data_IF_873032298553
#
_entry.id   IF_873032298553
#
_cell.length_a   1.000
_cell.length_b   1.000
_cell.length_c   1.000
_cell.angle_alpha   90.00
_cell.angle_beta   90.00
_cell.angle_gamma   90.00
#
_symmetry.space_group_name_H-M   'P 1'
#
loop_
_entity.id
_entity.type
_entity.pdbx_description
1 polymer ?
#
# COMPACT_ATOMS: atom_id res chain seq x y z
N UNK A 1 7.20 4.82 8.69
CA UNK A 1 6.51 5.84 9.45
C UNK A 1 7.53 7.32 8.44
N UNK A 2 8.61 7.58 8.85
CA UNK A 2 10.01 8.79 8.42
C UNK A 2 9.72 8.26 6.43
N UNK A 3 9.45 7.60 5.75
CA UNK A 3 9.80 7.48 4.65
C UNK A 3 8.54 7.63 4.02
N UNK A 4 7.14 7.26 4.68
CA UNK A 4 5.76 8.19 4.12
C UNK A 4 5.80 9.57 4.20
N UNK A 5 6.36 10.45 5.23
CA UNK A 5 6.31 11.61 6.02
C UNK A 5 5.24 11.87 6.69
N UNK A 6 4.93 10.51 7.48
CA UNK A 6 4.16 10.48 9.08
C UNK A 6 4.14 10.14 10.07
N UNK A 7 3.52 10.12 10.99
CA UNK A 7 3.60 10.37 12.45
C UNK A 7 2.32 8.94 12.74
N UNK A 8 3.04 8.05 14.09
CA UNK A 8 1.61 8.04 14.64
C UNK A 8 1.76 8.65 15.82
N UNK A 9 0.52 9.07 15.91
CA UNK A 9 -0.28 10.08 16.34
C UNK A 9 -0.87 9.89 18.17
N UNK A 10 -1.45 8.31 18.32
CA UNK A 10 -2.50 7.59 18.83
C UNK A 10 -2.02 5.89 18.63
N UNK A 11 -2.58 5.59 19.72
CA UNK A 11 -2.32 3.64 19.40
C UNK A 11 -3.27 2.99 20.90
N UNK A 12 -3.43 1.46 20.67
CA UNK A 12 -3.83 0.98 21.96
C UNK A 12 -2.80 0.09 21.70
N UNK A 13 -2.89 -1.00 22.46
CA UNK A 13 -2.09 -2.15 22.86
C UNK A 13 -3.11 -3.22 23.24
N UNK A 14 -3.73 -4.60 22.93
CA UNK A 14 -4.13 -5.59 23.79
C UNK A 14 -3.32 -6.69 23.67
N UNK A 15 -3.33 -7.44 25.13
CA UNK A 15 -2.65 -8.68 25.36
C UNK A 15 -3.46 -9.83 25.02
N UNK A 16 -3.10 -11.11 24.59
CA UNK A 16 -4.42 -11.54 24.29
C UNK A 16 -3.72 -12.69 25.05
N UNK A 17 -4.37 -13.84 25.26
CA UNK A 17 -3.93 -15.33 25.99
C UNK A 17 -3.05 -15.74 24.89
N UNK A 18 -2.23 -16.84 25.71
CA UNK A 18 -1.65 -17.73 24.38
C UNK A 18 -2.94 -18.65 24.20
N UNK A 19 -2.02 -18.96 22.40
CA UNK A 19 -3.15 -19.50 21.83
C UNK A 19 -4.48 -18.45 20.92
N UNK A 20 -3.73 -17.16 21.62
CA UNK A 20 -4.89 -16.13 20.57
C UNK A 20 -4.32 -15.01 20.34
N UNK A 21 -4.02 -14.55 19.04
CA UNK A 21 -4.00 -14.80 17.92
C UNK A 21 -2.65 -15.48 17.62
N UNK A 22 -2.35 -15.99 16.69
CA UNK A 22 -0.91 -17.09 16.46
C UNK A 22 0.15 -15.77 15.86
N UNK A 23 0.51 -14.97 16.95
CA UNK A 23 1.31 -13.98 16.66
C UNK A 23 0.96 -12.19 17.27
N UNK A 24 1.48 -11.69 16.03
CA UNK A 24 0.66 -10.46 17.20
C UNK A 24 0.28 -9.68 15.40
N UNK A 25 -1.16 -8.91 15.68
CA UNK A 25 -2.24 -8.56 14.66
C UNK A 25 -1.62 -7.17 15.06
N UNK A 26 -2.06 -6.35 13.86
CA UNK A 26 -1.38 -4.64 13.50
C UNK A 26 -2.69 -4.31 12.77
N UNK A 27 -3.51 -3.49 13.74
CA UNK A 27 -4.75 -2.68 12.88
C UNK A 27 -4.33 -1.47 12.97
N UNK A 28 -4.39 -0.88 11.63
CA UNK A 28 -4.11 0.81 11.35
C UNK A 28 -5.02 1.82 11.09
N UNK A 29 -5.27 2.59 10.98
CA UNK A 29 -6.29 3.81 10.76
C UNK A 29 -4.94 4.91 10.05
N UNK A 30 -5.68 5.86 9.00
CA UNK A 30 -4.94 6.87 8.48
C UNK A 30 -6.06 7.99 8.30
N UNK A 31 -5.59 9.76 8.79
CA UNK A 31 -6.14 10.70 8.36
C UNK A 31 -5.39 11.25 7.29
N UNK A 32 -5.61 11.51 5.83
CA UNK A 32 -4.72 12.66 5.38
C UNK A 32 -5.82 13.72 4.84
N UNK A 33 -5.10 15.13 4.03
CA UNK A 33 -5.72 16.01 3.80
C UNK A 33 -5.45 16.08 1.71
N UNK A 34 -6.57 16.09 1.22
CA UNK A 34 -6.22 16.21 -0.32
C UNK A 34 -7.02 17.29 -0.73
N UNK A 35 -6.70 18.36 -1.39
CA UNK A 35 -7.04 19.22 -2.32
C UNK A 35 -7.73 19.22 -3.09
N UNK A 36 -8.11 17.84 -4.12
CA UNK A 36 -9.01 17.03 -4.59
C UNK A 36 -9.12 15.40 -4.49
N UNK A 37 -9.86 15.06 -4.05
CA UNK A 37 -10.45 13.48 -4.31
C UNK A 37 -10.42 12.94 -5.28
N UNK A 38 -9.63 11.78 -5.64
CA UNK A 38 -9.53 11.40 -7.35
C UNK A 38 -10.02 10.05 -6.62
N UNK A 39 -11.09 9.25 -7.17
CA UNK A 39 -12.30 7.89 -7.18
C UNK A 39 -11.57 6.96 -8.24
N UNK A 40 -11.93 5.94 -7.73
CA UNK A 40 -11.98 4.73 -8.57
C UNK A 40 -12.98 4.30 -9.63
N UNK A 41 -13.39 5.48 -9.42
CA UNK A 41 -14.93 5.80 -11.14
C UNK A 41 -14.28 6.30 -11.53
N UNK A 42 -15.05 6.41 -12.53
CA UNK A 42 -14.98 7.86 -13.58
C UNK A 42 -14.20 7.61 -14.62
N UNK A 43 -13.60 6.56 -15.01
CA UNK A 43 -12.51 5.82 -16.65
C UNK A 43 -13.72 6.09 -17.66
N UNK A 44 -13.01 6.85 -18.95
CA UNK A 44 -13.86 7.15 -20.12
C UNK A 44 -13.29 6.36 -21.37
N UNK A 45 -13.75 6.09 -22.38
CA UNK A 45 -12.72 5.24 -22.84
C UNK A 45 -12.09 7.14 -23.90
N UNK A 46 -10.59 6.40 -23.78
CA UNK A 46 -9.67 7.17 -24.61
C UNK A 46 -8.19 7.84 -23.25
N UNK A 47 -8.43 7.06 -22.23
CA UNK A 47 -8.18 7.21 -21.23
C UNK A 47 -7.10 5.95 -21.01
N UNK A 48 -5.92 6.42 -19.97
CA UNK A 48 -4.57 5.28 -20.46
C UNK A 48 -4.50 4.79 -18.60
N UNK A 49 -4.64 3.51 -18.96
CA UNK A 49 -4.17 2.79 -17.85
C UNK A 49 -2.69 2.78 -17.97
N UNK A 50 -2.23 2.82 -16.28
CA UNK A 50 -0.68 3.05 -16.22
C UNK A 50 -0.41 1.93 -14.74
N UNK A 51 0.43 1.43 -14.73
CA UNK A 51 1.05 0.36 -13.38
C UNK A 51 2.24 1.00 -12.61
N UNK A 52 2.58 1.24 -11.76
CA UNK A 52 3.56 2.05 -11.01
C UNK A 52 4.79 0.87 -10.95
N UNK A 53 4.68 -0.32 -11.00
CA UNK A 53 5.84 -1.19 -11.23
C UNK A 53 5.58 -2.33 -11.61
N UNK A 54 6.30 -3.32 -11.27
CA UNK A 54 5.67 -4.84 -11.27
C UNK A 54 4.57 -5.40 -10.52
N UNK A 55 4.29 -6.81 -11.44
CA UNK A 55 2.78 -7.01 -10.49
C UNK A 55 3.08 -8.71 -10.06
N UNK A 56 2.91 -8.39 -9.13
CA UNK A 56 2.23 -9.84 -7.80
C UNK A 56 3.58 -9.94 -7.10
N UNK A 57 4.30 -9.08 -7.20
CA UNK A 57 5.93 -9.40 -6.22
C UNK A 57 5.71 -9.43 -4.32
N UNK A 58 5.04 -8.69 -3.78
CA UNK A 58 4.31 -9.27 -2.09
C UNK A 58 3.82 -10.59 -2.23
N UNK A 59 3.03 -10.67 -3.34
CA UNK A 59 2.11 -12.33 -3.06
C UNK A 59 2.89 -13.28 -3.10
N UNK A 60 3.72 -13.17 -3.84
CA UNK A 60 4.82 -14.75 -4.49
C UNK A 60 5.48 -14.37 -3.69
N UNK A 61 6.21 -13.42 -2.66
CA UNK A 61 7.38 -13.43 -1.51
C UNK A 61 6.65 -13.40 -0.08
N UNK A 62 5.31 -13.39 -0.23
CA UNK A 62 4.62 -14.16 0.98
C UNK A 62 4.57 -15.87 0.81
N UNK A 63 3.64 -16.45 -0.31
CA UNK A 63 3.39 -17.79 -0.61
C UNK A 63 5.09 -18.16 -1.29
N UNK A 64 6.84 -17.63 -1.00
CA UNK A 64 7.92 -18.18 -0.93
C UNK A 64 8.50 -17.85 0.09
N UNK A 65 7.78 -17.57 1.36
CA UNK A 65 8.43 -17.65 2.83
C UNK A 65 8.45 -18.91 3.21
N UNK A 66 9.50 -19.31 4.22
CA UNK A 66 8.95 -20.98 4.71
C UNK A 66 7.69 -21.21 5.03
N UNK A 67 7.36 -22.57 5.18
CA UNK A 67 8.63 -24.05 4.77
C UNK A 67 8.55 -24.28 3.90
N UNK A 68 8.04 -23.27 2.55
CA UNK A 68 7.16 -23.94 1.23
C UNK A 68 8.55 -24.66 0.51
N UNK A 69 9.74 -24.22 0.91
CA UNK A 69 11.03 -24.61 -0.21
C UNK A 69 11.22 -24.66 -0.98
N UNK A 70 10.87 -23.22 -1.79
CA UNK A 70 11.28 -22.65 -2.71
C UNK A 70 12.30 -22.14 -3.05
N UNK A 71 13.19 -22.73 -3.92
CA UNK A 71 14.15 -21.97 -4.64
C UNK A 71 14.57 -20.84 -4.98
N UNK A 72 13.78 -20.08 -5.57
CA UNK A 72 13.71 -18.46 -5.19
C UNK A 72 13.31 -17.57 -4.49
N UNK A 73 14.04 -16.68 -3.74
CA UNK A 73 13.43 -15.88 -3.19
C UNK A 73 13.33 -14.45 -3.24
N UNK A 74 11.99 -14.62 -3.57
CA UNK A 74 10.92 -12.91 -4.36
C UNK A 74 11.44 -11.78 -3.14
N UNK A 75 11.36 -10.16 -3.73
CA UNK A 75 11.42 -9.85 -2.29
C UNK A 75 9.96 -8.81 -2.76
N UNK A 76 9.26 -8.75 -1.57
CA UNK A 76 8.21 -8.08 -1.59
C UNK A 76 8.51 -6.52 -1.87
N UNK A 77 7.35 -6.05 -2.39
CA UNK A 77 7.47 -4.57 -3.28
C UNK A 77 6.50 -3.15 -2.31
N UNK A 78 6.81 -4.08 -1.06
CA UNK A 78 5.81 -3.26 0.50
C UNK A 78 6.37 -1.77 0.20
N UNK A 79 6.08 -1.11 -0.16
CA UNK A 79 6.60 0.57 0.14
C UNK A 79 5.45 1.83 0.38
N UNK A 80 5.79 2.48 0.91
CA UNK A 80 4.56 3.81 0.97
C UNK A 80 5.07 4.61 -0.44
N UNK A 81 3.64 4.82 -1.04
CA UNK A 81 3.54 5.27 -2.44
C UNK A 81 3.21 6.56 -2.52
N UNK A 82 2.49 7.46 -1.28
CA UNK A 82 2.15 8.49 -1.27
C UNK A 82 3.07 9.67 -2.04
N UNK A 83 4.19 9.50 -2.15
CA UNK A 83 5.15 10.14 -2.79
C UNK A 83 5.29 10.40 -4.10
N UNK A 84 5.46 8.79 -4.65
CA UNK A 84 4.94 8.86 -6.20
C UNK A 84 3.88 9.52 -6.59
N UNK A 85 2.63 9.30 -5.95
CA UNK A 85 1.44 9.61 -6.16
C UNK A 85 0.79 11.25 -6.38
N UNK A 86 1.78 11.64 -5.42
CA UNK A 86 2.26 13.44 -5.10
C UNK A 86 2.54 13.82 -6.57
N UNK A 87 3.84 13.50 -6.66
CA UNK A 87 4.89 13.74 -8.26
C UNK A 87 3.79 13.03 -9.42
N UNK A 88 3.20 12.39 -8.90
CA UNK A 88 2.54 12.33 -10.83
C UNK A 88 1.29 12.85 -10.84
N UNK A 89 1.12 13.52 -9.66
CA UNK A 89 -0.40 14.90 -9.79
C UNK A 89 0.60 15.96 -9.92
N UNK A 90 1.42 16.08 -9.32
CA UNK A 90 1.79 18.01 -9.97
C UNK A 90 2.30 17.57 -11.73
N UNK A 91 2.54 16.59 -12.50
CA UNK A 91 2.97 16.88 -13.64
C UNK A 91 1.60 17.19 -14.83
N UNK A 92 0.49 17.84 -14.46
CA UNK A 92 -0.48 18.28 -14.97
C UNK A 92 -1.28 17.51 -16.18
N UNK A 93 -0.94 16.49 -15.87
CA UNK A 93 -1.70 15.26 -16.76
C UNK A 93 -3.25 15.52 -15.77
N UNK A 94 -4.14 15.38 -16.31
CA UNK A 94 -5.81 15.27 -15.73
C UNK A 94 -5.82 14.21 -15.64
N UNK A 95 -5.47 13.39 -13.99
CA UNK A 95 -6.10 12.31 -13.70
C UNK A 95 -7.37 12.86 -13.37
N UNK A 96 -8.39 12.64 -14.91
CA UNK A 96 -9.81 12.90 -14.89
C UNK A 96 -10.69 11.69 -14.44
N UNK A 97 -11.47 11.72 -12.99
CA UNK A 97 -12.13 11.32 -12.76
C UNK A 97 -13.38 11.86 -12.35
N UNK A 98 -14.27 12.30 -13.19
CA UNK A 98 -15.36 13.24 -12.91
C UNK A 98 -16.46 12.57 -11.71
#
# INVERSE_FOLDING_TARGET
MSEAGAHVVTGDTKVMRRGEPDGVVLSTSGVGVADRVVRDRGLEPGDALLITGTVGDHGLAVLAAPPWGWRVSPVSDVAPLNGLVRAARGRGRRVSTR
#
